data_IF_939506712187
#
_entry.id   IF_939506712187
#
_cell.length_a   1.000
_cell.length_b   1.000
_cell.length_c   1.000
_cell.angle_alpha   90.00
_cell.angle_beta   90.00
_cell.angle_gamma   90.00
#
_symmetry.space_group_name_H-M   'P 1'
#
loop_
_entity.id
_entity.type
_entity.pdbx_description
1 polymer ?
#
# COMPACT_ATOMS: atom_id res chain seq x y z
N UNK A 1 -14.77 18.59 17.46
CA UNK A 1 -14.06 19.29 16.94
C UNK A 1 -13.28 18.33 16.15
N UNK A 2 -13.59 18.01 14.79
CA UNK A 2 -12.51 16.25 14.66
C UNK A 2 -11.05 16.61 14.46
N UNK A 3 -10.32 16.01 15.32
CA UNK A 3 -8.98 15.94 15.26
C UNK A 3 -8.45 16.34 13.60
N UNK A 4 -7.83 17.55 13.59
CA UNK A 4 -7.64 17.08 11.81
C UNK A 4 -6.46 16.45 11.83
N UNK A 5 -6.43 15.46 11.08
CA UNK A 5 -5.41 14.38 11.02
C UNK A 5 -4.32 14.84 9.87
N UNK A 6 -3.75 16.11 10.30
CA UNK A 6 -2.66 16.66 9.26
C UNK A 6 -0.86 15.96 9.92
N UNK A 7 -1.20 14.70 9.02
CA UNK A 7 0.35 14.05 9.39
C UNK A 7 1.38 15.04 8.03
N UNK A 8 2.76 15.34 8.54
CA UNK A 8 3.76 15.49 7.47
C UNK A 8 3.58 14.48 6.71
N UNK A 9 4.33 14.62 5.41
CA UNK A 9 4.48 13.95 3.77
C UNK A 9 5.08 12.51 4.66
N UNK A 10 5.08 11.30 4.30
CA UNK A 10 5.80 10.56 4.53
C UNK A 10 5.13 9.36 5.90
N UNK A 11 4.23 10.28 6.25
CA UNK A 11 3.26 10.17 7.51
C UNK A 11 2.19 9.58 7.73
N UNK A 12 1.22 8.53 8.39
CA UNK A 12 -0.16 8.70 8.22
C UNK A 12 -0.89 8.98 9.68
N UNK A 13 -1.80 9.05 10.18
CA UNK A 13 -2.29 9.19 11.88
C UNK A 13 -2.44 8.34 12.22
N UNK A 14 -2.30 7.53 13.21
CA UNK A 14 -2.35 6.28 13.75
C UNK A 14 -2.49 6.23 15.14
N UNK A 15 -4.37 5.47 15.20
CA UNK A 15 -5.13 5.70 16.64
C UNK A 15 -4.92 4.25 16.60
N UNK A 16 -4.58 3.15 17.33
CA UNK A 16 -4.46 1.87 17.53
C UNK A 16 -3.48 1.09 18.37
N UNK A 17 -3.89 -0.27 18.80
CA UNK A 17 -2.70 -1.11 19.26
C UNK A 17 -2.15 -0.05 20.55
N UNK A 18 -2.35 0.56 21.27
CA UNK A 18 -1.81 1.17 22.14
C UNK A 18 -0.94 2.85 21.42
N UNK A 19 -0.84 3.02 20.43
CA UNK A 19 -0.23 4.27 19.80
C UNK A 19 -1.73 5.51 19.36
N UNK A 20 -1.18 6.27 19.20
CA UNK A 20 -2.32 8.01 19.41
C UNK A 20 -0.75 8.56 18.43
N UNK A 21 -0.97 8.72 16.98
CA UNK A 21 -0.02 10.28 16.52
C UNK A 21 0.23 9.99 15.10
N UNK A 22 1.34 10.47 14.60
CA UNK A 22 1.53 10.37 13.33
C UNK A 22 2.76 9.57 13.15
N UNK A 23 2.69 8.55 12.43
CA UNK A 23 3.55 7.44 12.44
C UNK A 23 3.71 7.08 11.04
N UNK A 24 5.35 6.90 11.08
CA UNK A 24 5.73 7.13 9.35
C UNK A 24 5.32 5.69 8.64
N UNK A 25 5.38 5.91 7.47
CA UNK A 25 4.19 4.01 7.04
C UNK A 25 4.84 3.71 6.75
N UNK A 26 6.35 3.50 7.16
CA UNK A 26 7.32 2.20 7.40
C UNK A 26 6.90 1.40 8.89
N UNK A 27 6.31 2.43 9.55
CA UNK A 27 6.75 1.69 11.04
C UNK A 27 4.94 1.91 11.72
N UNK A 28 4.07 2.22 10.52
CA UNK A 28 2.45 1.84 10.74
C UNK A 28 2.36 0.55 11.11
N UNK A 29 2.06 -0.26 11.98
CA UNK A 29 2.15 -1.52 12.73
C UNK A 29 0.93 -2.03 11.59
N UNK A 30 1.13 -2.46 10.74
CA UNK A 30 0.34 -2.19 9.70
C UNK A 30 -1.28 -2.80 9.96
N UNK A 31 -1.76 -2.58 8.94
CA UNK A 31 -2.46 -3.40 8.55
C UNK A 31 -2.08 -4.54 7.73
N UNK A 32 -1.60 -5.36 8.72
CA UNK A 32 -1.19 -6.55 7.42
C UNK A 32 -2.36 -7.49 7.68
N UNK A 33 -2.82 -7.49 6.65
CA UNK A 33 -3.49 -8.51 6.11
C UNK A 33 -3.93 -9.70 7.41
N UNK A 34 -4.89 -9.71 7.99
CA UNK A 34 -5.18 -11.01 8.79
C UNK A 34 -4.55 -12.20 7.66
N UNK A 35 -3.96 -13.06 8.32
CA UNK A 35 -3.21 -14.66 7.46
C UNK A 35 -4.14 -15.19 7.47
N UNK A 36 -5.54 -15.08 6.66
CA UNK A 36 -6.00 -16.43 6.27
C UNK A 36 -5.96 -16.24 5.38
N UNK A 37 -5.32 -17.48 4.73
CA UNK A 37 -4.86 -17.85 3.33
C UNK A 37 -5.64 -17.90 2.01
N UNK A 38 -6.54 -17.02 1.60
CA UNK A 38 -7.30 -16.75 0.60
C UNK A 38 -7.65 -15.26 0.28
N UNK A 39 -6.93 -14.18 0.61
CA UNK A 39 -6.83 -12.50 0.11
C UNK A 39 -5.39 -13.10 -0.18
N UNK A 40 -5.07 -12.94 -1.78
CA UNK A 40 -3.72 -12.97 -2.49
C UNK A 40 -2.76 -11.96 -1.68
N UNK A 41 -2.55 -12.91 -1.04
CA UNK A 41 -0.77 -12.03 -0.26
C UNK A 41 -0.58 -11.07 -1.13
N UNK A 42 -0.74 -9.81 -0.72
CA UNK A 42 0.50 -8.42 -1.26
C UNK A 42 1.48 -8.79 -0.67
N UNK A 43 2.48 -9.72 -1.40
CA UNK A 43 3.55 -9.90 -1.00
C UNK A 43 4.08 -8.92 -1.75
N UNK A 44 4.94 -8.06 -0.92
CA UNK A 44 6.07 -7.14 -1.33
C UNK A 44 6.83 -7.55 -2.14
N UNK A 45 6.47 -7.58 -3.78
CA UNK A 45 7.58 -8.67 -4.28
C UNK A 45 8.99 -7.63 -4.74
N UNK A 46 10.44 -8.80 -4.58
CA UNK A 46 11.20 -7.74 -5.03
C UNK A 46 11.26 -7.23 -6.45
N UNK A 47 11.60 -5.44 -6.11
CA UNK A 47 11.83 -5.00 -7.14
C UNK A 47 13.10 -5.46 -8.42
N UNK A 48 12.86 -6.38 -8.72
CA UNK A 48 13.76 -6.95 -9.71
C UNK A 48 13.30 -6.82 -11.25
N UNK A 49 14.07 -6.83 -12.17
CA UNK A 49 13.82 -7.01 -13.63
C UNK A 49 13.11 -7.77 -14.09
N UNK A 50 12.89 -9.28 -13.28
CA UNK A 50 12.60 -10.26 -13.19
C UNK A 50 11.11 -10.16 -12.82
N UNK A 51 10.76 -8.90 -12.19
CA UNK A 51 9.25 -8.99 -11.92
C UNK A 51 8.41 -8.26 -13.44
N UNK A 52 9.37 -7.95 -14.35
CA UNK A 52 8.82 -6.87 -15.26
C UNK A 52 8.95 -8.47 -16.65
N UNK A 53 8.98 -9.48 -16.60
CA UNK A 53 8.87 -10.60 -17.55
C UNK A 53 7.79 -10.62 -18.02
N UNK A 54 7.29 -11.09 -19.28
CA UNK A 54 6.01 -10.64 -20.28
C UNK A 54 4.97 -11.85 -19.51
N UNK A 55 5.57 -12.30 -18.96
CA UNK A 55 4.99 -13.99 -18.28
C UNK A 55 4.71 -13.42 -16.39
N UNK A 56 4.79 -12.41 -16.04
CA UNK A 56 4.76 -12.01 -14.85
C UNK A 56 3.37 -11.16 -15.10
N UNK A 57 2.12 -11.67 -13.83
CA UNK A 57 1.26 -10.57 -13.66
C UNK A 57 1.51 -9.11 -13.17
N UNK A 58 2.64 -8.84 -12.72
CA UNK A 58 3.39 -7.17 -12.51
C UNK A 58 3.31 -6.46 -13.78
N UNK A 59 3.60 -7.46 -14.76
CA UNK A 59 3.87 -6.48 -16.34
C UNK A 59 2.47 -6.25 -16.76
N UNK A 60 0.95 -6.34 -16.36
CA UNK A 60 0.07 -6.22 -16.56
C UNK A 60 -0.67 -5.20 -16.02
N UNK A 61 0.16 -4.86 -14.29
CA UNK A 61 -1.10 -4.40 -13.44
C UNK A 61 0.37 -3.93 -12.55
N UNK A 62 0.30 -2.75 -11.45
CA UNK A 62 1.22 -2.45 -10.68
C UNK A 62 0.74 -3.19 -9.61
N UNK A 63 1.98 -3.49 -8.45
CA UNK A 63 1.56 -3.93 -7.03
C UNK A 63 2.67 -3.19 -6.28
N UNK A 64 1.76 -3.33 -5.04
CA UNK A 64 2.59 -2.29 -3.73
C UNK A 64 3.67 -2.37 -3.19
N UNK A 65 4.00 -1.35 -2.75
CA UNK A 65 5.85 -1.52 -2.18
C UNK A 65 5.55 -1.73 -0.88
N UNK A 66 6.90 -1.40 0.24
CA UNK A 66 7.05 -1.57 1.59
C UNK A 66 5.88 -0.45 2.35
N UNK A 67 6.15 0.46 1.49
CA UNK A 67 5.41 2.07 2.05
C UNK A 67 4.27 1.84 0.98
N UNK A 68 2.89 1.74 1.92
CA UNK A 68 1.09 2.05 1.64
C UNK A 68 1.25 2.79 0.53
N UNK A 69 1.65 4.22 0.24
CA UNK A 69 2.00 5.29 -0.41
C UNK A 69 2.59 4.69 -1.42
N UNK A 70 3.36 4.17 -1.71
CA UNK A 70 3.88 3.09 -2.53
C UNK A 70 3.29 2.63 -3.48
N UNK A 71 4.30 2.01 -4.96
CA UNK A 71 4.00 1.18 -5.78
C UNK A 71 4.66 1.21 -6.49
N UNK A 72 4.93 -0.38 -7.47
CA UNK A 72 5.96 -0.85 -8.70
C UNK A 72 4.95 -0.58 -9.80
N UNK A 73 5.48 -0.20 -10.85
CA UNK A 73 4.73 -0.72 -12.00
C UNK A 73 5.89 -0.91 -13.07
N UNK A 74 5.47 -1.72 -14.16
CA UNK A 74 6.71 -1.91 -15.25
C UNK A 74 6.57 -1.23 -16.69
N UNK A 75 7.74 -0.53 -16.67
CA UNK A 75 7.67 0.62 -17.73
C UNK A 75 7.62 -0.44 -19.17
N UNK A 76 8.43 -1.48 -19.12
CA UNK A 76 8.68 -1.86 -20.31
C UNK A 76 9.11 -3.91 -19.90
N UNK A 77 9.24 -4.59 -21.25
CA UNK A 77 9.62 -5.73 -20.64
C UNK A 77 11.01 -6.11 -20.29
N UNK A 78 11.15 -7.12 -19.59
CA UNK A 78 12.34 -7.10 -18.86
C UNK A 78 13.26 -5.91 -18.44
N UNK A 79 12.26 -4.95 -17.84
CA UNK A 79 12.86 -3.70 -17.72
C UNK A 79 12.53 -3.42 -15.87
N UNK A 80 13.86 -2.40 -15.10
CA UNK A 80 13.32 -2.36 -13.53
C UNK A 80 12.29 -2.15 -13.29
N UNK A 81 11.70 -2.16 -13.01
CA UNK A 81 10.52 -1.96 -12.29
C UNK A 81 10.05 -0.15 -11.57
N UNK A 82 9.28 0.79 -11.72
CA UNK A 82 9.74 1.97 -11.36
C UNK A 82 8.67 1.99 -10.10
N UNK A 83 9.55 2.49 -8.88
CA UNK A 83 8.44 3.35 -7.61
C UNK A 83 8.06 4.73 -7.71
N UNK A 84 6.99 4.33 -7.52
CA UNK A 84 6.03 5.64 -7.90
C UNK A 84 5.16 5.69 -6.65
N UNK A 85 4.58 7.13 -6.40
CA UNK A 85 4.05 7.32 -4.91
C UNK A 85 2.35 7.50 -5.51
N UNK A 86 1.86 7.15 -4.36
CA UNK A 86 -0.10 7.96 -4.29
C UNK A 86 0.05 9.42 -4.28
N UNK A 87 -1.00 10.14 -4.48
CA UNK A 87 -0.90 11.72 -4.01
C UNK A 87 -0.75 11.18 -2.70
N UNK A 88 -0.85 12.93 -1.79
CA UNK A 88 -0.62 12.82 -0.62
C UNK A 88 -1.92 12.67 -0.21
N UNK A 89 -2.32 11.64 1.07
CA UNK A 89 -2.79 11.52 1.64
C UNK A 89 -3.95 10.01 1.47
N UNK A 90 -2.88 9.18 0.34
CA UNK A 90 -3.58 7.95 -0.58
C UNK A 90 -2.80 7.10 -0.20
N UNK A 91 -3.16 5.98 -0.31
CA UNK A 91 -2.36 4.58 -0.18
C UNK A 91 -3.12 3.61 -1.24
N UNK A 92 -1.71 2.59 -1.87
CA UNK A 92 -2.24 1.49 -2.85
C UNK A 92 -2.78 0.87 -2.54
N UNK A 93 -3.97 0.78 -3.24
CA UNK A 93 -4.59 -1.30 -2.97
C UNK A 93 -4.45 -2.19 -4.20
N UNK A 94 -4.28 -3.41 -4.08
CA UNK A 94 -4.11 -4.18 -5.04
C UNK A 94 -4.72 -5.41 -4.38
N UNK A 95 -6.59 -5.38 -4.28
CA UNK A 95 -6.93 -6.57 -4.37
C UNK A 95 -7.69 -6.83 -5.55
N UNK A 96 -8.36 -8.01 -5.20
CA UNK A 96 -9.09 -8.93 -6.75
C UNK A 96 -10.09 -7.54 -7.08
N UNK A 97 -10.23 -7.04 -6.30
CA UNK A 97 -11.93 -5.99 -6.73
C UNK A 97 -11.97 -4.33 -6.44
N UNK A 98 -10.01 -4.18 -6.53
CA UNK A 98 -9.62 -2.89 -7.01
C UNK A 98 -8.18 -2.87 -6.77
N UNK A 99 -7.45 -2.13 -7.96
CA UNK A 99 -6.13 -1.97 -8.27
C UNK A 99 -6.13 0.06 -8.26
N UNK A 100 -5.00 0.50 -7.18
CA UNK A 100 -4.75 2.07 -7.69
C UNK A 100 -4.78 2.55 -6.10
N UNK A 101 -4.57 3.79 -6.30
CA UNK A 101 -4.63 4.56 -5.15
C UNK A 101 -5.83 5.41 -4.54
N UNK A 102 -5.89 4.87 -3.41
CA UNK A 102 -7.23 5.27 -2.29
C UNK A 102 -7.12 6.52 -1.40
N UNK A 103 -8.22 7.16 -0.96
CA UNK A 103 -7.76 7.68 0.14
C UNK A 103 -7.97 6.76 1.63
N UNK A 104 -6.88 7.26 2.45
CA UNK A 104 -6.58 6.00 4.05
C UNK A 104 -7.96 5.64 4.27
N UNK A 105 -8.88 6.19 4.67
CA UNK A 105 -9.96 5.46 4.67
C UNK A 105 -10.75 4.52 4.28
N UNK A 106 -9.99 4.33 2.31
CA UNK A 106 -10.61 3.17 1.61
C UNK A 106 -9.72 2.35 1.98
N UNK A 107 -8.20 3.08 1.29
CA UNK A 107 -7.27 1.69 1.72
C UNK A 107 -7.17 0.81 2.79
N UNK A 108 -7.23 1.34 4.21
CA UNK A 108 -7.91 0.72 5.40
C UNK A 108 -8.82 0.11 5.69
N UNK A 109 -10.23 -0.31 5.04
CA UNK A 109 -11.13 -0.90 5.17
C UNK A 109 -10.62 -2.30 3.83
N UNK A 110 -10.30 -2.00 2.58
CA UNK A 110 -9.83 -2.74 1.40
C UNK A 110 -8.33 -3.99 2.52
N UNK A 111 -7.44 -2.96 3.28
CA UNK A 111 -6.72 -3.89 4.07
C UNK A 111 -7.51 -4.52 5.82
N UNK A 112 -8.59 -4.44 5.45
CA UNK A 112 -9.66 -5.00 6.76
C UNK A 112 -8.45 -3.96 8.22
N UNK A 113 -8.59 -3.08 8.18
CA UNK A 113 -8.09 -2.28 9.63
C UNK A 113 -8.95 -0.88 9.88
N UNK A 114 -10.03 -0.88 9.23
CA UNK A 114 -11.22 0.28 9.57
C UNK A 114 -11.18 0.81 11.27
N UNK A 115 -11.03 -0.29 12.06
CA UNK A 115 -10.72 -0.29 13.62
C UNK A 115 -9.80 1.03 14.00
N UNK A 116 -8.61 0.91 13.40
CA UNK A 116 -7.47 1.59 13.55
C UNK A 116 -7.58 2.66 12.48
N UNK A 117 -7.47 4.38 13.23
CA UNK A 117 -7.59 5.33 12.61
C UNK A 117 -6.69 6.67 12.19
#
# INVERSE_FOLDING_TARGET
QPLQLQCPQGRGFFNGLGYLGCLPYDHWPACQLATDATATATTTAAATAAACDSDSEHFTQPWPAADPNQFYMCPATAATPLLLNCAPGKGFVATSDAVGCADWTVWRREMQCDDYY
#
